data_IF_418910134470
#
_entry.id   IF_418910134470
#
_cell.length_a   1.000
_cell.length_b   1.000
_cell.length_c   1.000
_cell.angle_alpha   90.00
_cell.angle_beta   90.00
_cell.angle_gamma   90.00
#
_symmetry.space_group_name_H-M   'P 1'
#
loop_
_entity.id
_entity.type
_entity.pdbx_description
1 polymer ?
#
# COMPACT_ATOMS: atom_id res chain seq x y z
N UNK A 1 4.57 7.64 -14.59
CA UNK A 1 3.92 5.79 -14.94
C UNK A 1 2.29 6.61 -15.12
N UNK A 2 2.02 5.42 -15.91
CA UNK A 2 0.72 5.76 -16.41
C UNK A 2 -0.30 5.42 -15.47
N UNK A 3 -1.59 6.36 -15.70
CA UNK A 3 -3.28 6.21 -14.62
C UNK A 3 -3.53 5.07 -15.05
N UNK A 4 -3.09 3.93 -15.15
CA UNK A 4 -4.02 2.73 -16.16
C UNK A 4 -4.12 1.56 -14.67
N UNK A 5 -3.49 1.77 -14.01
CA UNK A 5 -3.63 0.66 -12.66
C UNK A 5 -4.88 0.93 -12.00
N UNK A 6 -5.01 2.29 -11.56
CA UNK A 6 -5.68 2.85 -10.30
C UNK A 6 -7.05 2.11 -11.05
N UNK A 7 -7.83 2.44 -11.82
CA UNK A 7 -8.87 2.26 -12.62
C UNK A 7 -8.99 0.36 -12.81
N UNK A 8 -8.25 -0.08 -12.65
CA UNK A 8 -8.34 -1.50 -13.24
C UNK A 8 -8.25 -2.21 -12.23
N UNK A 9 -7.62 -1.62 -11.11
CA UNK A 9 -7.13 -2.23 -9.16
C UNK A 9 -8.56 -2.15 -8.81
N UNK A 10 -9.33 -0.69 -9.13
CA UNK A 10 -10.37 -0.63 -8.31
C UNK A 10 -11.67 -1.20 -8.91
N UNK A 11 -11.83 -1.81 -10.35
CA UNK A 11 -12.66 -2.75 -10.83
C UNK A 11 -12.35 -4.36 -9.71
N UNK A 12 -10.97 -4.75 -10.13
CA UNK A 12 -10.80 -5.97 -9.32
C UNK A 12 -10.63 -6.04 -7.94
N UNK A 13 -11.11 -4.65 -7.20
CA UNK A 13 -11.29 -4.63 -5.99
C UNK A 13 -12.89 -4.27 -5.58
N UNK A 14 -13.54 -4.90 -6.74
CA UNK A 14 -15.10 -4.97 -6.72
C UNK A 14 -15.81 -3.63 -6.30
N UNK A 15 -15.18 -2.49 -6.57
CA UNK A 15 -15.86 -0.57 -6.46
C UNK A 15 -17.07 -1.10 -7.84
N UNK A 16 -18.26 -0.35 -7.51
CA UNK A 16 -19.11 -0.02 -7.87
C UNK A 16 -18.64 0.30 -9.36
N UNK A 17 -19.46 0.74 -10.84
CA UNK A 17 -18.97 1.50 -12.01
C UNK A 17 -19.48 3.33 -11.48
N UNK A 18 -20.27 3.10 -10.81
CA UNK A 18 -21.22 4.32 -10.18
C UNK A 18 -19.42 5.18 -8.93
N UNK A 19 -19.26 4.62 -8.51
CA UNK A 19 -18.52 4.97 -7.65
C UNK A 19 -16.75 5.10 -8.31
N UNK A 20 -16.45 4.06 -8.80
CA UNK A 20 -15.12 3.84 -9.30
C UNK A 20 -14.89 5.53 -10.40
N UNK A 21 -16.28 5.90 -11.25
CA UNK A 21 -16.29 6.84 -11.78
C UNK A 21 -15.81 8.36 -11.35
N UNK A 22 -16.14 8.40 -9.73
CA UNK A 22 -16.01 9.37 -8.73
C UNK A 22 -14.52 9.31 -8.10
N UNK A 23 -14.03 7.98 -7.60
CA UNK A 23 -12.82 8.03 -7.26
C UNK A 23 -11.35 7.25 -7.51
N UNK A 24 -11.99 6.83 -8.57
CA UNK A 24 -10.62 5.83 -8.89
C UNK A 24 -10.06 6.33 -10.00
N UNK A 25 -9.83 7.82 -9.81
CA UNK A 25 -8.20 8.72 -11.04
C UNK A 25 -7.91 9.79 -9.87
N UNK A 26 -6.56 9.32 -9.83
CA UNK A 26 -6.37 10.36 -8.95
C UNK A 26 -5.80 11.72 -9.62
N UNK A 27 -5.73 12.00 -10.71
CA UNK A 27 -5.66 12.87 -11.64
C UNK A 27 -6.27 13.76 -11.75
N UNK A 28 -7.81 13.13 -11.28
CA UNK A 28 -8.78 14.48 -11.39
C UNK A 28 -9.32 14.91 -10.06
N UNK A 29 -9.15 15.93 -9.52
CA UNK A 29 -9.65 15.94 -7.97
C UNK A 29 -11.22 16.25 -7.72
N UNK A 30 -11.72 15.59 -7.30
CA UNK A 30 -13.19 15.65 -7.19
C UNK A 30 -14.19 16.85 -7.00
N UNK A 31 -14.74 17.48 -7.58
CA UNK A 31 -15.58 18.74 -7.67
C UNK A 31 -16.23 18.62 -6.10
N UNK A 32 -17.00 19.38 -6.21
CA UNK A 32 -17.89 19.61 -4.83
C UNK A 32 -19.13 18.71 -5.48
N UNK A 33 -19.75 18.76 -6.39
CA UNK A 33 -20.84 17.72 -6.82
C UNK A 33 -20.41 16.38 -6.53
N UNK A 34 -18.79 16.16 -7.00
CA UNK A 34 -18.65 14.89 -6.46
C UNK A 34 -18.61 14.40 -5.45
N UNK A 35 -17.85 15.30 -4.29
CA UNK A 35 -17.72 15.46 -3.04
C UNK A 35 -18.64 15.03 -2.33
N UNK A 36 -19.73 15.55 -2.46
CA UNK A 36 -21.07 14.76 -2.19
C UNK A 36 -21.65 13.73 -2.54
N UNK A 37 -21.47 13.20 -3.69
CA UNK A 37 -21.93 12.45 -3.90
C UNK A 37 -20.38 10.85 -3.67
N UNK A 38 -19.78 11.45 -3.62
CA UNK A 38 -18.67 10.36 -2.72
C UNK A 38 -18.94 9.90 -1.05
N UNK A 39 -19.11 11.05 -0.62
CA UNK A 39 -19.95 11.40 0.70
C UNK A 39 -21.24 10.68 1.44
N UNK A 40 -22.19 10.77 0.22
CA UNK A 40 -23.84 10.28 0.21
C UNK A 40 -23.67 8.94 0.13
N UNK A 41 -23.23 8.26 -1.20
CA UNK A 41 -23.27 7.27 -2.19
C UNK A 41 -22.04 6.34 -1.94
N UNK A 42 -21.06 6.64 -1.95
CA UNK A 42 -19.80 5.91 -2.01
C UNK A 42 -18.84 6.12 -1.32
N UNK A 43 -19.16 6.44 0.10
CA UNK A 43 -18.35 6.54 1.00
C UNK A 43 -18.23 4.83 2.28
N UNK A 44 -19.17 4.43 1.83
CA UNK A 44 -18.78 2.72 2.21
C UNK A 44 -18.45 2.03 1.19
N UNK A 45 -17.56 2.08 0.08
CA UNK A 45 -16.27 1.17 -1.02
C UNK A 45 -15.12 2.59 -0.84
N UNK A 46 -15.09 3.35 0.27
CA UNK A 46 -13.46 3.93 0.11
C UNK A 46 -12.45 2.27 0.67
N UNK A 47 -13.29 1.70 1.40
CA UNK A 47 -11.61 0.64 1.62
C UNK A 47 -11.09 0.13 0.59
N UNK A 48 -12.32 -0.12 -0.65
CA UNK A 48 -11.66 -0.67 -1.87
C UNK A 48 -10.77 0.40 -3.20
N UNK A 49 -11.54 1.63 -2.54
CA UNK A 49 -10.65 2.26 -3.30
C UNK A 49 -9.41 3.24 -2.95
N UNK A 50 -9.58 3.62 -1.42
CA UNK A 50 -7.94 3.82 -0.85
C UNK A 50 -6.82 2.88 -1.07
N UNK A 51 -6.69 1.76 -0.93
CA UNK A 51 -5.51 1.04 -1.40
C UNK A 51 -5.31 1.41 -3.10
N UNK A 52 -6.23 1.20 -3.69
CA UNK A 52 -5.89 1.39 -5.39
C UNK A 52 -4.74 2.95 -5.34
N UNK A 53 -5.80 4.30 -4.58
CA UNK A 53 -5.10 5.13 -4.76
C UNK A 53 -3.48 5.25 -4.24
N UNK A 54 -3.81 4.78 -2.93
CA UNK A 54 -1.77 4.82 -2.35
C UNK A 54 -1.09 4.00 -3.24
N UNK A 55 -1.62 2.83 -4.07
CA UNK A 55 -1.19 1.77 -4.56
C UNK A 55 0.43 1.41 -4.11
N UNK A 56 0.32 0.94 -2.52
CA UNK A 56 1.24 0.56 -1.98
C UNK A 56 2.37 1.16 -1.20
N UNK A 57 1.89 2.77 -1.43
CA UNK A 57 2.77 4.15 -1.02
C UNK A 57 2.35 5.12 0.38
N UNK A 58 3.24 4.96 0.91
CA UNK A 58 2.10 5.75 2.19
C UNK A 58 2.81 7.07 1.83
N UNK A 59 1.56 8.27 1.86
CA UNK A 59 2.20 9.55 1.13
C UNK A 59 1.97 10.28 2.51
N UNK A 60 1.72 10.20 4.31
CA UNK A 60 1.72 10.69 5.05
C UNK A 60 2.12 11.85 5.04
N UNK A 61 4.05 11.64 5.48
CA UNK A 61 4.68 12.97 5.49
C UNK A 61 4.72 14.13 3.99
N UNK A 62 4.20 13.70 2.94
CA UNK A 62 4.04 14.56 1.92
C UNK A 62 2.36 15.69 2.56
N UNK A 63 1.66 14.75 2.94
CA UNK A 63 0.18 15.32 3.81
C UNK A 63 0.33 16.54 4.91
N UNK A 64 1.31 15.76 5.86
CA UNK A 64 1.64 16.70 6.73
C UNK A 64 2.30 17.79 7.07
N UNK A 65 3.09 18.06 5.95
CA UNK A 65 3.88 19.11 4.73
C UNK A 65 2.94 19.51 4.87
N UNK A 66 1.72 19.25 4.22
CA UNK A 66 0.84 20.28 3.24
C UNK A 66 -0.10 20.80 3.86
N UNK A 67 -0.23 20.50 5.65
CA UNK A 67 -1.42 21.02 6.72
C UNK A 67 -2.70 19.98 6.58
N UNK A 68 -3.16 18.80 5.82
CA UNK A 68 -3.57 18.30 5.69
C UNK A 68 -3.63 16.92 7.46
N UNK A 69 -5.01 17.82 8.07
CA UNK A 69 -5.08 17.23 9.47
C UNK A 69 -4.87 15.88 9.99
N UNK A 70 -4.93 15.87 10.45
CA UNK A 70 -3.97 14.51 12.27
C UNK A 70 -5.31 12.95 11.09
N UNK A 71 -6.24 13.79 11.46
CA UNK A 71 -7.50 12.46 11.12
C UNK A 71 -7.52 11.99 10.34
N UNK A 72 -7.13 13.22 8.89
CA UNK A 72 -7.37 12.96 7.42
C UNK A 72 -6.11 12.11 6.66
N UNK A 73 -4.82 11.86 7.89
CA UNK A 73 -3.44 11.01 6.82
C UNK A 73 -4.29 9.96 6.85
N UNK A 74 -4.86 9.10 7.18
CA UNK A 74 -5.34 7.63 6.94
C UNK A 74 -5.88 7.67 5.46
N UNK A 75 -6.26 8.71 4.83
CA UNK A 75 -6.32 8.34 3.63
C UNK A 75 -5.22 8.87 2.88
N UNK A 76 -4.18 9.75 3.10
CA UNK A 76 -2.75 9.41 2.60
C UNK A 76 -2.27 8.48 2.65
N UNK A 77 -2.31 7.52 3.71
CA UNK A 77 -1.34 6.14 4.15
C UNK A 77 -2.23 5.01 3.21
N UNK A 78 -3.76 5.25 2.38
CA UNK A 78 -4.37 4.54 1.95
C UNK A 78 -5.00 3.30 2.72
N UNK A 79 -5.28 3.04 3.73
CA UNK A 79 -5.88 2.82 4.78
C UNK A 79 -7.08 2.30 4.43
N UNK A 80 -7.10 0.98 4.27
CA UNK A 80 -8.67 -0.16 3.86
C UNK A 80 -9.62 -0.14 4.86
N UNK A 81 -10.21 0.97 4.82
CA UNK A 81 -11.10 1.99 5.85
C UNK A 81 -12.15 2.25 5.46
N UNK A 82 -13.29 2.43 5.74
CA UNK A 82 -14.75 2.97 5.50
C UNK A 82 -14.43 4.55 5.63
N UNK A 83 -15.04 5.88 4.98
CA UNK A 83 -15.00 7.12 5.69
C UNK A 83 -15.96 7.06 6.64
N UNK A 84 -15.72 7.73 7.78
CA UNK A 84 -16.07 8.09 8.70
C UNK A 84 -16.96 9.44 8.27
N UNK A 85 -18.00 9.47 9.40
CA UNK A 85 -18.55 11.18 9.11
C UNK A 85 -17.98 12.49 9.09
N UNK A 86 -16.86 11.92 10.07
CA UNK A 86 -15.83 13.22 10.15
C UNK A 86 -14.58 13.23 9.12
N UNK A 87 -14.21 12.08 8.69
CA UNK A 87 -13.49 11.75 7.22
C UNK A 87 -13.98 12.49 5.91
N UNK A 88 -15.49 13.13 5.96
CA UNK A 88 -16.25 14.23 5.15
C UNK A 88 -15.87 15.16 4.98
N UNK A 89 -14.91 15.83 6.42
CA UNK A 89 -14.23 17.17 6.33
C UNK A 89 -13.24 17.11 5.41
N UNK A 90 -12.57 16.47 6.11
CA UNK A 90 -11.17 15.78 4.85
C UNK A 90 -11.54 16.06 3.80
N UNK A 91 -12.83 15.51 2.84
CA UNK A 91 -12.68 15.74 1.82
C UNK A 91 -12.82 17.06 0.79
N UNK A 92 -13.72 17.56 1.91
CA UNK A 92 -13.62 18.81 1.41
C UNK A 92 -12.47 20.15 1.59
N UNK A 93 -12.39 20.12 2.67
CA UNK A 93 -10.74 20.76 3.06
C UNK A 93 -9.72 20.40 2.28
N UNK A 94 -9.26 19.20 2.07
CA UNK A 94 -8.06 18.64 2.26
C UNK A 94 -8.11 17.30 0.82
N UNK A 95 -8.58 17.75 0.15
CA UNK A 95 -8.91 16.84 -0.72
C UNK A 95 -7.98 17.04 -2.02
N UNK A 96 -7.65 17.96 -2.45
CA UNK A 96 -6.96 19.20 -3.18
C UNK A 96 -5.13 18.53 -3.00
N UNK A 97 -4.55 18.74 -1.94
CA UNK A 97 -3.62 18.30 -1.06
C UNK A 97 -3.41 16.98 -1.34
N UNK A 98 -4.15 15.83 -0.42
CA UNK A 98 -4.24 14.32 -0.30
C UNK A 98 -4.25 14.42 -1.63
N UNK A 99 -4.69 14.59 -2.60
CA UNK A 99 -4.28 13.86 -4.59
C UNK A 99 -3.18 14.71 -4.83
N UNK A 100 -2.72 15.59 -4.48
CA UNK A 100 -1.66 16.08 -5.05
C UNK A 100 -0.12 15.41 -4.25
N UNK A 101 -0.69 14.88 -2.73
CA UNK A 101 0.31 14.44 -2.15
C UNK A 101 0.01 12.64 -2.86
N UNK A 102 -0.29 12.05 -3.73
CA UNK A 102 -1.21 10.80 -3.90
C UNK A 102 0.01 11.04 -5.66
N UNK A 103 -0.52 11.77 -6.03
CA UNK A 103 0.23 11.99 -7.54
C UNK A 103 1.99 12.39 -7.52
N UNK A 104 2.28 13.26 -6.64
CA UNK A 104 3.68 13.11 -6.14
C UNK A 104 4.43 12.03 -5.95
N UNK A 105 3.72 10.65 -5.14
CA UNK A 105 4.35 9.37 -4.83
C UNK A 105 4.13 8.72 -5.79
N UNK A 106 3.44 8.80 -6.91
CA UNK A 106 3.71 8.14 -8.62
C UNK A 106 5.05 8.44 -9.21
N UNK A 107 5.59 9.21 -9.29
CA UNK A 107 6.36 10.45 -9.61
C UNK A 107 7.79 10.27 -9.04
N UNK A 108 8.19 9.94 -7.28
CA UNK A 108 8.71 10.20 -6.71
C UNK A 108 9.20 9.07 -6.06
N UNK A 109 7.93 8.12 -6.36
CA UNK A 109 8.67 6.31 -5.26
C UNK A 109 8.70 5.46 -5.97
N UNK A 110 9.08 4.33 -6.23
CA UNK A 110 9.05 3.66 -6.74
C UNK A 110 7.89 2.26 -6.40
N UNK A 111 7.12 1.83 -7.59
CA UNK A 111 6.04 1.32 -7.58
C UNK A 111 6.53 -0.50 -6.66
N UNK A 112 5.40 -1.31 -6.27
CA UNK A 112 5.84 -2.58 -5.27
C UNK A 112 6.43 -3.28 -6.42
N UNK A 113 7.14 -4.10 -5.83
CA UNK A 113 7.89 -5.42 -7.00
C UNK A 113 7.20 -6.31 -7.18
N UNK A 114 7.23 -6.45 -8.90
CA UNK A 114 6.83 -7.43 -9.32
C UNK A 114 6.86 -9.11 -8.94
N UNK A 115 6.39 -9.80 -9.53
CA UNK A 115 6.71 -11.18 -9.84
C UNK A 115 7.25 -12.17 -8.40
N UNK A 116 6.61 -11.34 -7.54
CA UNK A 116 7.50 -11.67 -5.83
C UNK A 116 6.72 -13.45 -6.26
N UNK A 117 7.48 -14.23 -6.01
CA UNK A 117 7.68 -15.65 -6.27
C UNK A 117 8.25 -16.75 -4.97
N UNK A 118 7.15 -17.40 -4.81
CA UNK A 118 8.11 -18.91 -3.65
C UNK A 118 8.24 -19.54 -4.43
N UNK A 119 9.60 -20.14 -4.66
CA UNK A 119 10.29 -21.47 -5.36
C UNK A 119 10.51 -22.66 -3.95
N UNK A 120 11.69 -22.58 -4.47
CA UNK A 120 12.56 -23.94 -3.57
C UNK A 120 12.12 -23.78 -2.01
N UNK A 121 11.27 -24.76 -1.55
CA UNK A 121 10.88 -24.82 -0.16
C UNK A 121 11.24 -25.91 0.25
N UNK A 122 12.10 -26.44 1.00
CA UNK A 122 12.35 -27.65 1.91
C UNK A 122 11.81 -27.05 3.14
N UNK A 123 12.49 -28.19 3.97
CA UNK A 123 12.22 -28.47 5.28
C UNK A 123 12.14 -27.11 5.95
N UNK A 124 13.23 -26.63 5.97
CA UNK A 124 14.08 -25.29 6.28
C UNK A 124 14.34 -23.90 5.90
N UNK A 125 14.42 -24.11 4.64
CA UNK A 125 14.35 -22.84 4.08
C UNK A 125 13.15 -22.34 2.89
N UNK A 126 13.66 -21.34 2.48
CA UNK A 126 12.63 -21.09 1.58
C UNK A 126 12.84 -19.91 0.53
N UNK A 127 13.02 -20.03 -0.98
CA UNK A 127 13.58 -19.13 -1.85
C UNK A 127 13.00 -18.28 -2.13
N UNK A 128 12.74 -17.04 -2.22
CA UNK A 128 11.99 -16.03 -2.81
C UNK A 128 12.68 -14.68 -3.07
N UNK A 129 12.10 -14.95 -4.49
CA UNK A 129 12.25 -14.11 -5.83
C UNK A 129 11.42 -13.05 -6.46
N UNK A 130 11.98 -11.65 -6.86
CA UNK A 130 11.12 -10.80 -7.19
C UNK A 130 12.31 -10.15 -8.40
N UNK A 131 10.86 -9.64 -9.34
CA UNK A 131 11.47 -8.44 -10.41
C UNK A 131 11.61 -6.98 -9.84
N UNK A 132 12.52 -6.07 -10.68
CA UNK A 132 11.87 -4.80 -10.27
C UNK A 132 11.15 -4.04 -10.78
N UNK A 133 10.54 -3.44 -9.75
CA UNK A 133 9.07 -2.17 -9.89
C UNK A 133 8.89 -1.73 -11.34
N UNK A 134 7.85 -1.95 -11.72
CA UNK A 134 7.33 -1.53 -13.24
C UNK A 134 7.73 0.20 -13.39
N UNK A 135 7.78 0.79 -12.62
CA UNK A 135 7.90 2.67 -12.11
C UNK A 135 9.26 3.12 -10.85
N UNK A 136 10.03 3.78 -11.06
CA UNK A 136 10.93 4.45 -10.42
C UNK A 136 12.28 3.38 -9.96
N UNK A 137 12.23 2.23 -10.75
CA UNK A 137 13.31 0.96 -10.11
C UNK A 137 14.18 1.69 -9.65
N UNK A 138 14.84 2.69 -10.54
CA UNK A 138 16.07 3.70 -10.53
C UNK A 138 16.11 4.33 -8.63
N UNK A 139 14.98 4.43 -8.40
CA UNK A 139 15.08 5.08 -7.02
C UNK A 139 14.61 3.86 -5.95
N UNK A 140 14.69 2.76 -6.00
CA UNK A 140 15.00 1.91 -5.14
C UNK A 140 16.26 1.80 -4.11
N UNK A 141 15.99 1.88 -3.00
CA UNK A 141 17.40 1.93 -2.18
C UNK A 141 17.90 0.89 -1.36
N UNK A 142 16.75 -0.16 -0.97
CA UNK A 142 16.51 -1.20 -0.57
C UNK A 142 15.19 -1.87 -0.68
N UNK A 143 15.23 -3.69 -0.65
CA UNK A 143 14.20 -4.14 -0.66
C UNK A 143 14.17 -4.55 1.09
N UNK A 144 12.79 -4.86 1.57
CA UNK A 144 12.75 -5.47 3.02
C UNK A 144 11.55 -6.50 2.83
N UNK A 145 12.05 -7.73 3.57
CA UNK A 145 11.07 -9.02 3.74
C UNK A 145 10.46 -9.42 4.61
N UNK A 146 9.25 -9.24 5.03
CA UNK A 146 8.41 -9.57 6.13
C UNK A 146 7.60 -10.80 5.76
N UNK A 147 7.94 -11.52 6.93
CA UNK A 147 7.30 -12.72 6.84
C UNK A 147 5.98 -12.98 8.51
N UNK A 148 5.11 -13.67 7.76
CA UNK A 148 4.05 -13.97 9.14
C UNK A 148 3.53 -15.31 8.53
N UNK A 149 3.12 -15.93 9.92
CA UNK A 149 2.47 -17.20 10.15
C UNK A 149 0.96 -17.29 9.65
N UNK A 150 0.64 -18.07 8.93
CA UNK A 150 -1.14 -18.00 8.58
C UNK A 150 -1.93 -18.03 9.82
N UNK A 151 -1.81 -17.52 10.58
CA UNK A 151 -2.46 -17.54 11.97
C UNK A 151 -3.27 -16.74 11.89
N UNK A 152 -3.25 -15.18 11.32
CA UNK A 152 -3.77 -13.68 11.31
C UNK A 152 -3.36 -13.55 13.21
N UNK A 153 -2.76 -14.05 13.98
CA UNK A 153 -2.74 -13.76 15.24
C UNK A 153 -1.13 -12.88 15.54
N UNK A 154 -0.30 -13.76 14.71
CA UNK A 154 1.55 -13.60 14.47
C UNK A 154 1.94 -12.06 13.94
N UNK A 155 2.59 -11.27 14.46
CA UNK A 155 3.08 -10.30 14.08
C UNK A 155 4.15 -10.37 12.64
N UNK A 156 3.94 -9.44 11.96
CA UNK A 156 4.76 -10.13 10.73
C UNK A 156 6.33 -9.83 11.59
N UNK A 157 7.23 -10.65 10.82
CA UNK A 157 8.54 -10.26 11.05
C UNK A 157 9.49 -10.19 10.15
N UNK A 158 10.23 -9.06 9.99
CA UNK A 158 11.31 -8.53 9.20
C UNK A 158 12.60 -9.84 9.03
N UNK A 159 12.70 -10.04 8.04
CA UNK A 159 13.37 -11.30 7.85
C UNK A 159 15.37 -10.79 7.01
N UNK A 160 14.96 -9.86 6.57
CA UNK A 160 15.85 -8.82 5.73
C UNK A 160 15.93 -7.76 4.93
N UNK A 161 16.99 -7.12 5.63
CA UNK A 161 16.64 -6.01 5.00
C UNK A 161 18.41 -5.56 4.31
N UNK A 162 17.93 -5.77 3.04
CA UNK A 162 19.55 -5.42 1.64
C UNK A 162 19.19 -4.66 0.85
N UNK A 163 20.44 -4.06 0.92
CA UNK A 163 20.95 -3.11 -0.76
C UNK A 163 21.00 -3.85 -1.94
N UNK A 164 19.98 -4.12 -2.63
CA UNK A 164 20.10 -4.53 -4.34
C UNK A 164 19.95 -5.97 -4.11
N UNK A 165 19.66 -6.60 -3.36
CA UNK A 165 19.67 -7.97 -4.06
C UNK A 165 18.19 -8.33 -4.43
N UNK A 166 17.64 -9.10 -5.75
CA UNK A 166 16.41 -9.71 -6.32
C UNK A 166 16.01 -10.42 -6.13
N UNK A 167 17.05 -11.37 -5.06
CA UNK A 167 16.65 -12.65 -4.53
C UNK A 167 17.40 -13.28 -2.88
N UNK A 168 16.53 -13.99 -2.13
CA UNK A 168 17.17 -13.96 -1.11
C UNK A 168 16.69 -15.39 -0.68
N UNK A 169 17.47 -16.65 -0.18
CA UNK A 169 17.06 -17.68 0.44
C UNK A 169 17.30 -17.64 1.54
N UNK A 170 15.87 -17.65 2.54
CA UNK A 170 15.86 -17.70 3.59
C UNK A 170 16.13 -18.98 4.43
N UNK A 171 17.23 -18.68 4.72
CA UNK A 171 17.51 -20.51 5.86
C UNK A 171 17.31 -19.86 7.02
N UNK A 172 16.48 -21.34 7.83
CA UNK A 172 15.81 -21.07 9.47
C UNK A 172 17.33 -21.60 10.04
N UNK A 173 18.43 -20.90 9.91
CA UNK A 173 19.57 -20.79 10.32
C UNK A 173 20.06 -19.86 11.27
N UNK A 174 18.56 -19.13 11.75
CA UNK A 174 19.44 -18.00 12.92
C UNK A 174 18.33 -18.07 14.24
N UNK A 175 17.49 -19.63 14.12
CA UNK A 175 16.83 -19.66 15.50
C UNK A 175 17.32 -21.52 15.81
N UNK A 176 18.43 -21.92 15.47
CA UNK A 176 19.04 -23.50 16.22
C UNK A 176 20.46 -23.72 16.29
N UNK A 177 20.66 -22.20 17.22
CA UNK A 177 22.38 -21.73 17.51
C UNK A 177 21.69 -21.44 18.85
N UNK A 178 20.23 -20.67 19.60
CA UNK A 178 20.00 -21.13 20.36
C UNK A 178 19.36 -21.84 21.50
N UNK A 179 20.90 -22.93 21.98
CA UNK A 179 20.99 -23.93 23.03
C UNK A 179 19.85 -25.39 22.89
N UNK A 180 20.31 -26.07 22.37
CA UNK A 180 20.39 -27.27 23.04
C UNK A 180 20.42 -26.86 24.87
N UNK A 181 19.06 -27.04 25.19
CA UNK A 181 18.46 -27.57 26.36
C UNK A 181 17.79 -28.38 26.33
N UNK A 182 17.94 -29.96 26.40
CA UNK A 182 17.00 -30.19 26.96
C UNK A 182 16.80 -30.34 28.47
N UNK A 183 15.73 -29.52 28.93
CA UNK A 183 15.31 -30.37 30.37
C UNK A 183 13.65 -29.65 30.40
N UNK A 184 13.46 -31.54 30.72
CA UNK A 184 11.97 -32.29 30.82
C UNK A 184 10.92 -31.04 31.07
#
# INVERSE_FOLDING_TARGET
MRPGNVVECCSSNGVSPYCASKMCDVRTVPNALETIAISTSCRTEWSKVSPCLADGRNHTDCCLKKGVQHDCLKICGGVAEPLTMHSLLCLNLDIAAIYQCLRQGYDTRPSAPQNVTVSKVTEDSVEVSWSDPAANAHLVISYSLFIRKDDRVSNFKEVLSTLLVSSFQLQAQMYLWATFFILN
#
